data_IF_915111592454
#
_entry.id   IF_915111592454
#
_cell.length_a   1.000
_cell.length_b   1.000
_cell.length_c   1.000
_cell.angle_alpha   90.00
_cell.angle_beta   90.00
_cell.angle_gamma   90.00
#
_symmetry.space_group_name_H-M   'P 1'
#
loop_
_entity.id
_entity.type
_entity.pdbx_description
1 polymer ?
#
# COMPACT_ATOMS: atom_id res chain seq x y z
N UNK A 1 23.90 9.49 16.25
CA UNK A 1 22.22 9.77 16.58
C UNK A 1 22.11 10.45 18.21
N UNK A 2 22.07 11.46 17.87
CA UNK A 2 21.51 12.70 19.74
C UNK A 2 21.11 11.69 20.24
N UNK A 3 20.89 11.91 21.62
CA UNK A 3 19.38 11.63 22.31
C UNK A 3 18.52 12.40 22.31
N UNK A 4 18.41 13.59 22.05
CA UNK A 4 17.56 14.67 21.32
C UNK A 4 16.79 13.55 20.64
N UNK A 5 17.24 13.39 19.70
CA UNK A 5 16.60 12.93 17.89
C UNK A 5 16.27 10.88 18.59
N UNK A 6 16.59 10.54 19.45
CA UNK A 6 16.18 9.06 19.66
C UNK A 6 14.99 9.55 20.85
N UNK A 7 14.80 10.54 21.76
CA UNK A 7 13.56 11.10 22.43
C UNK A 7 12.62 11.49 21.43
N UNK A 8 12.68 12.16 20.63
CA UNK A 8 11.79 12.94 19.54
C UNK A 8 11.19 11.69 18.21
N UNK A 9 12.10 10.27 18.27
CA UNK A 9 11.49 9.41 17.50
C UNK A 9 10.89 8.41 18.41
N UNK A 10 11.02 8.39 19.72
CA UNK A 10 10.00 7.63 20.88
C UNK A 10 8.69 8.05 20.83
N UNK A 11 9.02 9.72 21.27
CA UNK A 11 7.43 10.62 21.36
C UNK A 11 6.37 9.95 20.00
N UNK A 12 7.14 10.06 18.62
CA UNK A 12 6.39 9.95 17.26
C UNK A 12 6.03 8.68 17.33
N UNK A 13 6.86 7.30 17.52
CA UNK A 13 6.58 6.18 17.68
C UNK A 13 4.90 5.73 18.26
N UNK A 14 4.94 6.54 19.95
CA UNK A 14 4.05 6.58 20.94
C UNK A 14 2.99 7.10 20.19
N UNK A 15 2.75 8.33 19.53
CA UNK A 15 2.13 9.02 18.72
C UNK A 15 1.23 8.21 17.96
N UNK A 16 1.83 7.94 16.77
CA UNK A 16 1.52 7.14 15.52
C UNK A 16 1.26 6.00 15.28
N UNK A 17 2.03 5.02 15.61
CA UNK A 17 1.76 3.25 16.42
C UNK A 17 0.92 3.03 17.20
N UNK A 18 -0.10 3.44 16.88
CA UNK A 18 -1.33 3.17 17.58
C UNK A 18 -2.76 2.72 16.61
N UNK A 19 -3.47 2.17 16.89
CA UNK A 19 -4.57 1.35 15.92
C UNK A 19 -5.39 2.40 15.17
N UNK A 20 -5.62 3.96 15.78
CA UNK A 20 -6.40 4.94 15.76
C UNK A 20 -5.88 5.49 14.73
N UNK A 21 -4.58 5.53 13.95
CA UNK A 21 -3.89 6.04 13.23
C UNK A 21 -3.81 4.93 11.59
N UNK A 22 -4.13 3.63 12.39
CA UNK A 22 -4.28 3.14 10.97
C UNK A 22 -5.32 3.20 9.94
N UNK A 23 -6.65 3.81 10.46
CA UNK A 23 -7.84 3.70 9.20
C UNK A 23 -7.46 5.19 8.30
N UNK A 24 -6.85 6.05 8.66
CA UNK A 24 -6.37 7.03 7.55
C UNK A 24 -4.76 6.49 7.00
N UNK A 25 -4.20 5.99 7.45
CA UNK A 25 -3.12 5.37 6.73
C UNK A 25 -2.54 4.36 5.66
N UNK A 26 -2.17 4.34 5.09
CA UNK A 26 -1.57 3.12 3.87
C UNK A 26 -1.59 2.27 4.78
N UNK A 27 -0.65 2.00 6.03
CA UNK A 27 -0.66 0.73 6.57
C UNK A 27 -2.19 -0.39 6.93
N UNK A 28 -3.61 0.50 6.39
CA UNK A 28 -4.83 0.23 6.76
C UNK A 28 -4.63 -0.99 5.76
N UNK A 29 -4.41 -0.84 4.73
CA UNK A 29 -4.37 -1.76 3.00
C UNK A 29 -4.19 -3.37 3.88
N UNK A 30 -2.32 -3.96 4.33
CA UNK A 30 -2.06 -4.51 4.60
C UNK A 30 -2.64 -5.53 5.69
N UNK A 31 -3.45 -4.53 6.55
CA UNK A 31 -4.16 -4.82 7.67
C UNK A 31 -5.75 -5.94 7.32
N UNK A 32 -6.17 -5.59 6.30
CA UNK A 32 -7.24 -6.13 6.03
C UNK A 32 -7.26 -7.72 5.58
N UNK A 33 -6.32 -8.29 5.51
CA UNK A 33 -5.75 -9.63 5.52
C UNK A 33 -5.42 -10.06 6.85
N UNK A 34 -5.78 -11.74 6.63
CA UNK A 34 -4.92 -12.47 7.96
C UNK A 34 -4.23 -13.45 7.34
N UNK A 35 -4.10 -13.72 5.98
CA UNK A 35 -3.05 -15.11 5.52
C UNK A 35 -1.82 -14.23 5.04
N UNK A 36 -0.94 -14.68 5.42
CA UNK A 36 0.51 -13.79 5.30
C UNK A 36 1.36 -13.61 4.13
N UNK A 37 0.67 -14.68 2.86
CA UNK A 37 1.02 -13.72 1.79
C UNK A 37 0.18 -12.57 1.15
N UNK A 38 -1.27 -12.60 1.29
CA UNK A 38 -1.81 -11.79 1.11
C UNK A 38 -1.49 -10.51 1.73
N UNK A 39 -1.15 -10.43 2.83
CA UNK A 39 -0.85 -9.50 3.95
C UNK A 39 0.63 -8.87 2.81
N UNK A 40 1.59 -9.52 2.56
CA UNK A 40 2.99 -9.19 1.98
C UNK A 40 2.90 -8.07 0.90
N UNK A 41 2.33 -8.96 0.20
CA UNK A 41 1.65 -8.51 -1.48
C UNK A 41 1.16 -7.35 -0.99
N UNK A 42 -0.02 -7.07 -0.44
CA UNK A 42 -1.05 -5.71 0.25
C UNK A 42 0.39 -4.47 0.69
N UNK A 43 0.82 -4.54 1.53
CA UNK A 43 2.16 -4.39 1.86
C UNK A 43 3.16 -3.61 0.82
N UNK A 44 3.81 -4.58 0.39
CA UNK A 44 4.47 -4.00 -0.92
C UNK A 44 4.06 -3.22 -1.86
N UNK A 45 2.97 -3.48 -2.39
CA UNK A 45 2.25 -2.74 -3.34
C UNK A 45 2.08 -0.88 -2.69
N UNK A 46 1.13 -1.08 -1.52
CA UNK A 46 0.96 -0.28 -0.87
C UNK A 46 1.82 0.58 -0.79
N UNK A 47 3.08 0.10 -0.27
CA UNK A 47 4.52 0.85 0.44
C UNK A 47 4.95 1.66 -1.18
N UNK A 48 5.27 0.88 -2.18
CA UNK A 48 5.50 1.49 -3.81
C UNK A 48 5.02 2.74 -3.62
N UNK A 49 3.49 2.69 -3.84
CA UNK A 49 2.54 3.68 -3.57
C UNK A 49 2.88 4.75 -2.85
N UNK A 50 3.51 4.86 -1.67
CA UNK A 50 2.84 5.69 -0.36
C UNK A 50 4.05 6.93 -0.59
N UNK A 51 3.78 7.45 -1.56
CA UNK A 51 5.06 8.72 -1.64
C UNK A 51 4.10 10.07 -2.08
N UNK A 52 4.04 11.24 -1.59
CA UNK A 52 3.24 12.57 -1.09
C UNK A 52 1.76 12.52 -0.85
N UNK A 53 0.94 13.19 -1.72
CA UNK A 53 -0.44 13.38 -0.58
C UNK A 53 -1.15 11.95 -0.58
N UNK A 54 -1.60 11.55 1.12
CA UNK A 54 -2.09 10.55 1.81
C UNK A 54 -3.17 10.51 0.77
N UNK A 55 -4.38 11.25 0.85
CA UNK A 55 -5.74 11.36 0.22
C UNK A 55 -5.63 10.54 -1.00
N UNK A 56 -4.60 11.12 -2.42
CA UNK A 56 -4.38 10.43 -3.27
C UNK A 56 -3.57 9.26 -3.30
N UNK A 57 -3.02 8.49 -1.74
CA UNK A 57 -2.51 7.18 -1.81
C UNK A 57 -3.70 6.35 -1.30
N UNK A 58 -4.07 6.92 -0.79
CA UNK A 58 -5.25 6.19 -0.18
C UNK A 58 -6.21 5.57 -1.07
N UNK A 59 -6.75 7.05 -1.96
CA UNK A 59 -7.56 6.71 -3.57
C UNK A 59 -7.26 5.48 -3.92
N UNK A 60 -5.90 5.53 -4.46
CA UNK A 60 -4.91 4.79 -5.50
C UNK A 60 -4.75 3.21 -5.13
N UNK A 61 -4.61 3.15 -3.39
CA UNK A 61 -4.40 1.83 -2.82
C UNK A 61 -5.80 1.01 -3.12
N UNK A 62 -6.96 1.73 -2.78
CA UNK A 62 -7.64 1.01 -2.26
C UNK A 62 -8.53 0.43 -3.86
N UNK A 63 -8.12 1.67 -5.17
CA UNK A 63 -8.69 1.06 -6.08
C UNK A 63 -7.81 -0.25 -6.47
N UNK A 64 -6.45 -0.26 -6.57
CA UNK A 64 -5.53 -1.24 -6.43
C UNK A 64 -6.05 -2.28 -5.61
N UNK A 65 -6.56 -2.59 -4.60
CA UNK A 65 -7.34 -3.72 -3.65
C UNK A 65 -8.27 -3.76 -3.66
N UNK A 66 -9.60 -3.34 -4.56
CA UNK A 66 -10.44 -3.30 -5.09
C UNK A 66 -10.30 -4.15 -6.96
N UNK A 67 -8.92 -4.20 -7.56
CA UNK A 67 -8.47 -4.83 -8.42
C UNK A 67 -8.81 -6.12 -7.97
N UNK A 68 -7.35 -6.06 -7.54
CA UNK A 68 -7.00 -7.90 -6.56
C UNK A 68 -7.82 -8.27 -6.02
N UNK A 69 -8.72 -7.82 -5.05
CA UNK A 69 -10.66 -8.43 -5.15
C UNK A 69 -10.01 -9.09 -3.54
N UNK A 70 -10.62 -10.23 -2.88
CA UNK A 70 -10.34 -10.81 -1.73
C UNK A 70 -9.23 -10.92 -1.32
N UNK A 71 -8.51 -11.74 -2.34
CA UNK A 71 -6.85 -11.92 -2.18
C UNK A 71 -6.08 -11.80 -2.99
N UNK A 72 -4.98 -10.64 -2.75
CA UNK A 72 -3.46 -10.21 -3.81
C UNK A 72 -3.19 -11.45 -3.85
N UNK A 73 -2.69 -12.79 -3.58
CA UNK A 73 -1.67 -13.68 -3.20
C UNK A 73 -2.68 -14.36 -4.77
N UNK A 74 -3.65 -14.80 -4.58
CA UNK A 74 -4.54 -15.64 -5.54
C UNK A 74 -4.61 -14.43 -7.20
N UNK A 75 -4.78 -13.32 -6.78
CA UNK A 75 -4.97 -12.28 -7.88
C UNK A 75 -3.27 -12.01 -8.93
N UNK A 76 -2.37 -12.79 -7.98
CA UNK A 76 -0.82 -12.99 -8.59
C UNK A 76 -0.57 -14.04 -9.30
N UNK A 77 -1.05 -15.25 -8.45
CA UNK A 77 -1.03 -16.33 -8.97
C UNK A 77 -1.72 -16.39 -10.02
N UNK A 78 -3.16 -15.81 -10.52
CA UNK A 78 -3.93 -15.88 -11.87
C UNK A 78 -3.19 -15.50 -12.86
N UNK A 79 -2.59 -14.57 -12.63
CA UNK A 79 -1.71 -13.42 -13.24
C UNK A 79 -2.68 -12.40 -14.21
N UNK A 80 -3.72 -12.48 -13.10
CA UNK A 80 -5.03 -11.47 -13.87
C UNK A 80 -4.95 -10.20 -14.15
N UNK A 81 -3.33 -9.42 -13.29
CA UNK A 81 -2.77 -8.02 -13.93
C UNK A 81 -2.46 -8.05 -15.00
N UNK A 82 -1.96 -9.02 -15.84
CA UNK A 82 -1.41 -9.20 -16.90
C UNK A 82 -2.99 -8.62 -18.08
N UNK A 83 -3.77 -8.65 -17.90
CA UNK A 83 -5.25 -8.01 -18.34
C UNK A 83 -5.93 -6.61 -18.10
N UNK A 84 -5.14 -6.60 -16.68
CA UNK A 84 -5.61 -5.32 -16.17
C UNK A 84 -5.10 -4.47 -16.08
N UNK A 85 -3.50 -4.43 -16.78
CA UNK A 85 -2.54 -3.84 -16.76
C UNK A 85 -1.75 -4.23 -18.15
N UNK A 86 -2.43 -4.35 -19.46
CA UNK A 86 -2.04 -5.06 -20.40
C UNK A 86 -0.74 -3.93 -21.01
N UNK A 87 0.26 -4.51 -21.34
CA UNK A 87 1.83 -4.52 -22.14
C UNK A 87 1.70 -2.98 -22.87
N UNK A 88 0.34 -2.74 -23.64
CA UNK A 88 -0.23 -1.97 -24.67
C UNK A 88 -0.87 -0.78 -24.33
N UNK A 89 -0.82 -0.54 -23.00
CA UNK A 89 -1.40 0.74 -22.37
C UNK A 89 -0.10 1.73 -21.89
N UNK A 90 -0.15 2.74 -22.08
CA UNK A 90 0.75 3.92 -22.20
C UNK A 90 0.35 4.56 -21.32
N UNK A 91 -1.14 4.68 -20.51
CA UNK A 91 -1.15 5.54 -19.45
C UNK A 91 -0.48 4.93 -18.04
N UNK A 92 -0.71 6.06 -17.04
CA UNK A 92 -0.25 5.95 -15.66
C UNK A 92 -1.15 5.37 -14.85
N UNK A 93 -1.19 4.59 -14.20
CA UNK A 93 -2.02 3.87 -12.92
C UNK A 93 -1.75 4.80 -11.68
N UNK A 94 -0.83 5.22 -10.99
CA UNK A 94 -0.45 6.32 -10.20
C UNK A 94 1.07 6.74 -10.23
N UNK A 95 1.29 8.30 -11.12
CA UNK A 95 2.05 9.05 -10.96
C UNK A 95 3.17 8.54 -12.07
N UNK A 96 4.47 7.63 -10.93
CA UNK A 96 5.11 7.19 -11.17
C UNK A 96 5.28 5.61 -11.79
N UNK A 97 4.45 5.06 -11.45
CA UNK A 97 3.62 3.80 -12.21
C UNK A 97 3.35 3.82 -13.07
N UNK A 98 3.65 3.48 -13.97
CA UNK A 98 2.90 3.52 -15.33
C UNK A 98 2.35 2.15 -15.60
N UNK A 99 1.36 1.72 -16.85
CA UNK A 99 1.24 0.55 -17.40
C UNK A 99 2.42 0.34 -17.76
N UNK A 100 2.80 -1.29 -18.01
CA UNK A 100 3.60 -1.60 -18.93
C UNK A 100 3.47 -1.43 -20.14
#
# INVERSE_FOLDING_TARGET
MTEEIKRQLWEWAAAYHCAGFIQNDPVQFPHRYERRQDIEISGLLTAIMSFGNRKQILKKADELHRLMGVSPHQYVLSCQWKKDFPATDRSSFYRMLSYA
#
